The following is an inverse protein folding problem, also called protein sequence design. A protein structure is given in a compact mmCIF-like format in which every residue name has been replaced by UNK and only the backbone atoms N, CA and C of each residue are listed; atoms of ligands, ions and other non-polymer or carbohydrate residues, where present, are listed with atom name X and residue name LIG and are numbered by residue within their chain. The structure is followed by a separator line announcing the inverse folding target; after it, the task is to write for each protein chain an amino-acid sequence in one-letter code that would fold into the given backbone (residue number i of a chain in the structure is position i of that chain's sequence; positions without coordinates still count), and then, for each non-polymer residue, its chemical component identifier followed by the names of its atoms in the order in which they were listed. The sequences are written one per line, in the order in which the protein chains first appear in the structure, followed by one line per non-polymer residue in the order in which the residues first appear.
data_IF_654000609176
#
_entry.id   IF_654000609176
#
_cell.length_a   1.000
_cell.length_b   1.000
_cell.length_c   1.000
_cell.angle_alpha   90.00
_cell.angle_beta   90.00
_cell.angle_gamma   90.00
#
_symmetry.space_group_name_H-M   'P 1'
#
loop_
_entity.id
_entity.type
_entity.pdbx_description
1 polymer ?
#
# COMPACT_ATOMS: atom_id res chain seq x y z
N UNK A 1 5.73 -6.86 2.67
CA UNK A 1 7.17 -6.92 3.38
C UNK A 1 7.29 -6.05 4.45
N UNK A 2 8.33 -7.15 5.23
CA UNK A 2 8.64 -6.12 6.23
C UNK A 2 9.89 -5.82 6.21
N UNK A 3 10.29 -4.05 6.47
CA UNK A 3 11.10 -3.41 6.82
C UNK A 3 12.17 -2.87 8.03
N UNK A 4 13.04 -3.54 8.21
CA UNK A 4 13.86 -3.21 9.38
C UNK A 4 15.38 -2.17 8.47
N UNK A 5 14.94 -0.59 9.06
CA UNK A 5 16.33 -0.26 9.07
C UNK A 5 16.78 1.07 9.76
N UNK A 6 18.34 1.19 9.59
CA UNK A 6 18.67 2.14 10.36
C UNK A 6 19.99 2.98 9.44
N UNK A 7 19.92 4.13 9.98
CA UNK A 7 20.50 5.23 9.25
C UNK A 7 21.63 6.02 10.62
N UNK A 8 22.58 5.39 10.25
CA UNK A 8 24.05 5.26 11.14
C UNK A 8 25.03 6.22 10.57
N UNK A 9 25.67 6.81 11.24
CA UNK A 9 27.38 7.03 10.54
C UNK A 9 28.01 6.08 10.09
N UNK A 10 28.96 5.89 8.96
CA UNK A 10 29.81 5.03 8.07
C UNK A 10 30.76 3.98 9.12
N UNK A 11 31.48 4.48 9.95
CA UNK A 11 32.18 3.67 10.79
C UNK A 11 30.91 3.09 11.59
N UNK A 12 29.82 2.92 12.18
CA UNK A 12 28.95 2.36 12.92
C UNK A 12 28.57 1.18 11.58
N UNK A 13 28.58 0.60 10.60
CA UNK A 13 28.10 -0.08 9.78
C UNK A 13 28.16 -1.49 10.17
N UNK A 14 29.61 -1.56 10.64
CA UNK A 14 29.96 -3.14 10.94
C UNK A 14 29.26 -3.32 12.41
N UNK A 15 28.53 -2.63 13.43
CA UNK A 15 27.79 -2.62 14.68
C UNK A 15 26.54 -2.84 14.13
N UNK A 16 25.72 -2.44 13.00
CA UNK A 16 24.77 -2.43 12.65
C UNK A 16 24.43 -4.17 12.20
N UNK A 17 25.20 -4.48 11.28
CA UNK A 17 25.53 -5.59 10.45
C UNK A 17 25.73 -6.65 11.37
N UNK A 18 26.42 -6.48 12.27
CA UNK A 18 26.69 -7.49 13.92
C UNK A 18 24.85 -7.85 14.23
N UNK A 19 24.60 -6.49 14.85
CA UNK A 19 23.15 -6.54 15.62
C UNK A 19 22.14 -6.99 14.14
N UNK A 20 21.88 -6.97 13.63
CA UNK A 20 21.02 -7.45 12.50
C UNK A 20 21.24 -9.49 12.47
N UNK A 21 22.24 -9.11 11.86
CA UNK A 21 22.73 -10.90 11.98
C UNK A 21 22.38 -11.46 13.12
N UNK A 22 22.71 -11.13 14.58
CA UNK A 22 22.23 -11.52 15.43
C UNK A 22 20.42 -11.43 15.51
N UNK A 23 19.71 -10.73 15.53
CA UNK A 23 18.47 -10.59 15.25
C UNK A 23 17.83 -11.78 14.18
N UNK A 24 18.35 -11.59 13.26
CA UNK A 24 17.81 -12.96 12.61
C UNK A 24 18.49 -13.89 12.77
N UNK A 25 19.70 -14.39 13.63
CA UNK A 25 20.16 -16.04 14.05
C UNK A 25 19.56 -16.33 15.48
N UNK A 26 19.04 -15.38 16.40
CA UNK A 26 18.68 -15.74 18.02
C UNK A 26 17.90 -14.77 18.69
N UNK A 27 16.55 -14.23 17.91
CA UNK A 27 15.98 -14.04 18.50
C UNK A 27 15.10 -14.45 19.39
N UNK A 28 15.43 -13.96 20.58
CA UNK A 28 14.85 -14.43 21.81
C UNK A 28 13.34 -14.10 22.19
N UNK A 29 12.60 -15.65 21.42
CA UNK A 29 11.09 -16.09 20.97
C UNK A 29 10.81 -17.34 22.42
N UNK A 30 9.96 -16.62 23.63
CA UNK A 30 9.80 -17.40 24.93
C UNK A 30 8.36 -16.40 24.83
N UNK A 31 7.80 -17.29 26.06
CA UNK A 31 5.94 -17.20 26.48
C UNK A 31 6.13 -15.70 27.30
N UNK A 32 7.12 -15.29 27.95
CA UNK A 32 7.04 -14.24 28.20
C UNK A 32 7.04 -12.95 27.49
N UNK A 33 8.03 -12.78 26.65
CA UNK A 33 7.86 -11.94 25.18
C UNK A 33 6.80 -12.12 24.41
N UNK A 34 6.51 -13.53 24.39
CA UNK A 34 5.11 -13.34 23.39
C UNK A 34 3.82 -13.15 23.87
N UNK A 35 3.76 -12.98 25.65
CA UNK A 35 2.87 -12.46 25.97
C UNK A 35 2.42 -10.52 26.13
N UNK A 36 3.58 -10.73 26.32
CA UNK A 36 3.96 -9.20 26.73
C UNK A 36 3.93 -8.64 25.12
N UNK A 37 4.19 -8.84 23.90
CA UNK A 37 4.08 -8.45 22.61
C UNK A 37 2.64 -8.12 21.90
N UNK A 38 2.05 -9.51 22.24
CA UNK A 38 0.20 -9.83 22.54
C UNK A 38 -0.08 -8.56 22.53
N UNK A 39 0.01 -8.26 24.35
CA UNK A 39 -0.56 -7.28 24.78
C UNK A 39 -0.15 -5.84 24.45
N UNK A 40 1.00 -5.71 23.79
CA UNK A 40 1.74 -4.41 23.12
C UNK A 40 0.56 -4.35 21.77
N UNK A 41 0.84 -5.17 20.77
CA UNK A 41 0.00 -5.16 19.31
C UNK A 41 -1.26 -5.32 19.48
N UNK A 42 -2.27 -5.54 20.90
CA UNK A 42 -3.73 -5.10 20.99
C UNK A 42 -4.03 -3.89 21.34
N UNK A 43 -2.85 -3.14 22.46
CA UNK A 43 -2.80 -2.09 22.75
C UNK A 43 -2.85 -0.74 21.37
N UNK A 44 -1.97 -1.06 20.84
CA UNK A 44 -1.51 -0.74 19.55
C UNK A 44 -2.72 -0.05 18.54
N UNK A 45 -2.97 -1.90 18.28
CA UNK A 45 -4.55 -1.73 17.25
C UNK A 45 -5.86 -0.92 17.90
N UNK A 46 -5.71 -1.00 19.53
CA UNK A 46 -6.93 0.04 19.95
C UNK A 46 -6.46 1.64 19.99
N UNK A 47 -5.30 1.90 20.46
CA UNK A 47 -4.99 3.36 20.63
C UNK A 47 -5.06 3.56 19.01
N UNK A 48 -4.59 2.82 18.23
CA UNK A 48 -4.01 3.38 16.99
C UNK A 48 -5.29 3.38 15.41
N UNK A 49 -5.89 2.97 15.93
CA UNK A 49 -7.14 2.48 14.66
C UNK A 49 -8.10 2.21 15.43
N UNK A 50 -8.83 1.23 16.83
CA UNK A 50 -10.49 1.37 16.75
C UNK A 50 -10.71 2.17 17.64
N UNK A 51 -10.20 3.42 18.28
CA UNK A 51 -9.95 4.55 19.20
C UNK A 51 -9.71 5.80 17.93
N UNK A 52 -9.55 5.28 16.73
CA UNK A 52 -9.70 6.67 16.35
C UNK A 52 -10.38 6.95 15.08
N UNK A 53 -11.42 8.34 15.11
CA UNK A 53 -11.86 9.10 14.02
C UNK A 53 -11.30 8.49 12.55
N UNK A 54 -12.45 7.17 11.60
CA UNK A 54 -12.30 6.83 10.76
C UNK A 54 -11.02 5.65 10.95
N UNK A 55 -11.01 4.98 11.85
CA UNK A 55 -9.41 4.02 12.10
C UNK A 55 -9.75 2.70 11.22
N UNK A 56 -8.93 2.42 10.54
CA UNK A 56 -8.50 1.45 9.80
C UNK A 56 -9.52 1.57 8.24
N UNK A 57 -10.45 2.73 8.08
CA UNK A 57 -10.95 2.96 6.92
C UNK A 57 -9.69 3.75 5.82
N UNK A 58 -9.73 3.01 4.62
CA UNK A 58 -10.59 2.06 3.82
C UNK A 58 -10.06 0.59 4.21
N UNK A 59 -8.53 0.46 4.39
CA UNK A 59 -7.46 -0.26 4.59
C UNK A 59 -7.86 -2.21 5.00
N UNK A 60 -8.85 -1.55 6.23
CA UNK A 60 -9.58 -2.69 7.55
C UNK A 60 -10.52 -3.12 6.21
N UNK A 61 -11.48 -2.03 6.10
CA UNK A 61 -12.85 -2.49 5.79
C UNK A 61 -13.38 -2.83 3.96
N UNK A 62 -12.19 -2.15 3.16
CA UNK A 62 -12.47 -2.59 1.96
C UNK A 62 -11.88 -3.75 1.64
N UNK A 63 -11.05 -4.20 2.25
CA UNK A 63 -9.74 -5.62 1.60
C UNK A 63 -11.44 -6.79 1.91
N UNK A 64 -12.17 -6.82 2.65
CA UNK A 64 -13.03 -7.99 3.25
C UNK A 64 -13.84 -8.20 1.71
N UNK A 65 -14.61 -6.84 1.69
CA UNK A 65 -15.39 -6.77 0.57
C UNK A 65 -14.97 -7.15 -0.98
N UNK A 66 -13.88 -6.57 -1.30
CA UNK A 66 -13.19 -6.45 -2.00
C UNK A 66 -13.25 -8.29 -2.83
N UNK A 67 -12.29 -9.06 -1.78
CA UNK A 67 -11.51 -9.89 -2.48
C UNK A 67 -12.41 -11.35 -1.80
N UNK A 68 -11.89 -12.48 -2.04
CA UNK A 68 -12.37 -13.55 -1.54
C UNK A 68 -11.51 -14.69 -0.92
N UNK A 69 -10.42 -14.61 -1.34
CA UNK A 69 -9.22 -15.12 -1.04
C UNK A 69 -9.05 -14.78 0.12
N UNK A 70 -8.70 -15.46 1.47
CA UNK A 70 -8.37 -15.18 3.04
C UNK A 70 -7.45 -13.83 2.78
N UNK A 71 -6.58 -14.56 2.01
CA UNK A 71 -5.00 -14.24 1.91
C UNK A 71 -5.24 -12.64 1.55
N UNK A 72 -5.86 -12.07 0.62
CA UNK A 72 -6.02 -10.76 -0.08
C UNK A 72 -7.08 -10.07 1.33
N UNK A 73 -7.89 -10.89 1.56
CA UNK A 73 -8.95 -9.91 2.29
C UNK A 73 -9.03 -9.47 3.90
N UNK A 74 -8.22 -10.36 4.81
CA UNK A 74 -7.44 -10.53 5.88
C UNK A 74 -6.54 -9.16 6.22
N UNK A 75 -6.94 -8.22 7.27
CA UNK A 75 -5.87 -7.66 7.92
C UNK A 75 -4.66 -7.98 8.61
N UNK A 76 -3.50 -7.03 8.21
CA UNK A 76 -2.21 -7.38 8.58
C UNK A 76 -1.69 -7.59 10.17
N UNK A 77 -2.88 -6.89 11.27
CA UNK A 77 -3.28 -7.26 12.30
C UNK A 77 -3.66 -8.45 13.21
N UNK A 78 -4.51 -8.82 12.07
CA UNK A 78 -5.29 -10.38 12.52
C UNK A 78 -6.14 -9.59 13.37
N UNK A 79 -6.87 -10.63 13.90
CA UNK A 79 -8.11 -10.41 15.12
C UNK A 79 -7.38 -10.39 16.14
N UNK A 80 -8.10 -10.32 17.20
CA UNK A 80 -7.98 -10.78 18.93
C UNK A 80 -7.80 -11.80 19.26
N UNK A 81 -8.79 -12.37 18.92
CA UNK A 81 -8.87 -13.76 18.85
C UNK A 81 -7.73 -14.90 18.41
N UNK A 82 -7.30 -14.54 17.00
CA UNK A 82 -6.16 -15.55 16.49
C UNK A 82 -4.73 -15.03 17.29
N UNK A 83 -4.91 -13.27 17.62
CA UNK A 83 -3.37 -13.30 18.60
C UNK A 83 -3.38 -13.67 19.90
N UNK A 84 -4.73 -14.31 20.62
CA UNK A 84 -4.92 -14.96 21.88
C UNK A 84 -4.36 -16.60 21.48
N UNK A 85 -4.96 -16.91 20.88
CA UNK A 85 -4.81 -18.37 20.38
C UNK A 85 -3.56 -18.95 19.69
N UNK A 86 -2.35 -17.90 19.26
CA UNK A 86 -1.63 -17.78 18.65
C UNK A 86 -0.21 -18.52 19.78
N UNK A 87 0.64 -19.91 19.59
CA UNK A 87 1.24 -20.35 20.35
C UNK A 87 2.60 -20.23 20.10
N UNK A 88 3.69 -20.57 21.28
CA UNK A 88 4.77 -20.02 20.97
C UNK A 88 5.63 -20.86 19.84
N UNK A 89 4.70 -21.89 20.07
CA UNK A 89 5.33 -23.02 18.42
C UNK A 89 5.03 -22.29 17.46
N UNK A 90 3.80 -21.92 17.28
CA UNK A 90 3.61 -21.00 15.96
C UNK A 90 4.11 -19.68 15.67
N UNK A 91 4.68 -19.02 16.65
CA UNK A 91 5.93 -17.72 16.88
C UNK A 91 7.04 -18.31 15.97
N UNK A 92 7.61 -19.40 16.33
CA UNK A 92 9.02 -19.88 16.90
C UNK A 92 8.86 -20.51 15.17
N UNK A 93 7.88 -21.25 14.51
CA UNK A 93 7.93 -21.90 13.49
C UNK A 93 7.75 -20.73 12.50
N UNK A 94 7.09 -19.90 12.61
CA UNK A 94 6.80 -18.65 11.40
C UNK A 94 8.09 -17.69 11.66
N UNK A 95 8.69 -17.73 12.67
CA UNK A 95 10.41 -16.78 12.91
C UNK A 95 11.35 -17.72 11.90
N UNK A 96 11.21 -19.17 11.73
CA UNK A 96 12.29 -19.96 11.15
C UNK A 96 12.21 -20.18 9.67
N UNK A 97 10.69 -20.05 9.35
CA UNK A 97 9.96 -19.99 7.89
C UNK A 97 10.84 -18.85 7.24
N UNK A 98 9.87 -17.57 7.59
CA UNK A 98 10.24 -16.29 6.81
C UNK A 98 11.30 -15.39 7.74
N UNK A 99 12.07 -16.12 8.44
CA UNK A 99 13.26 -15.15 9.23
C UNK A 99 14.79 -15.61 8.63
N UNK A 100 14.83 -15.89 7.48
CA UNK A 100 15.93 -16.53 6.95
C UNK A 100 16.58 -15.70 5.97
N UNK A 101 17.83 -16.04 5.63
CA UNK A 101 18.77 -15.12 4.77
C UNK A 101 17.95 -15.54 3.46
N UNK A 102 17.41 -16.93 2.83
CA UNK A 102 16.57 -17.29 1.92
C UNK A 102 15.71 -16.56 1.39
N UNK A 103 14.87 -15.68 2.42
CA UNK A 103 13.95 -14.55 2.31
C UNK A 103 14.39 -13.60 2.59
N UNK A 104 15.37 -13.10 3.05
CA UNK A 104 15.55 -11.42 3.18
C UNK A 104 16.51 -10.64 1.97
N UNK A 105 16.60 -9.42 1.71
CA UNK A 105 17.29 -8.55 1.28
C UNK A 105 18.01 -8.08 2.43
N UNK A 106 18.92 -7.39 2.20
CA UNK A 106 20.53 -6.69 2.77
C UNK A 106 20.78 -5.68 1.86
N UNK A 107 20.28 -4.39 2.11
CA UNK A 107 20.29 -3.21 1.21
C UNK A 107 21.53 -2.31 2.32
N UNK A 108 22.84 -1.81 1.57
CA UNK A 108 23.77 -0.93 1.74
C UNK A 108 23.52 0.28 1.25
N UNK A 109 23.07 1.44 1.68
CA UNK A 109 23.31 2.35 0.72
C UNK A 109 23.77 3.58 1.39
N UNK A 110 24.76 4.46 1.22
CA UNK A 110 25.76 5.45 1.42
C UNK A 110 27.27 5.74 1.33
N UNK A 111 27.96 6.12 2.17
CA UNK A 111 29.73 6.29 2.34
C UNK A 111 30.18 4.88 2.55
N UNK A 112 29.77 3.75 1.59
CA UNK A 112 30.32 2.36 1.61
C UNK A 112 30.95 2.15 0.63
N UNK A 113 31.73 1.33 0.31
CA UNK A 113 32.39 0.23 -0.62
C UNK A 113 31.74 -0.53 -0.89
N UNK A 114 31.61 -1.41 -2.31
CA UNK A 114 30.83 -2.62 -2.33
C UNK A 114 31.32 -3.80 -2.15
N UNK A 115 32.66 -3.39 -2.31
CA UNK A 115 33.74 -5.36 -1.73
C UNK A 115 33.59 -4.72 -0.23
N UNK A 116 34.10 -3.90 0.54
CA UNK A 116 33.63 -3.91 2.00
C UNK A 116 32.75 -4.20 2.33
N UNK A 117 31.51 -3.98 1.56
CA UNK A 117 30.10 -3.98 2.18
C UNK A 117 30.15 -5.69 1.67
N UNK A 118 29.87 -6.23 0.66
CA UNK A 118 30.16 -7.83 0.87
C UNK A 118 31.24 -8.19 1.49
N UNK A 119 32.32 -7.87 2.16
CA UNK A 119 33.08 -8.65 3.30
C UNK A 119 32.42 -8.45 4.42
N UNK A 120 31.82 -7.57 5.13
CA UNK A 120 31.26 -7.54 5.69
C UNK A 120 29.58 -7.82 6.36
N UNK A 121 29.38 -7.65 5.19
CA UNK A 121 27.79 -9.32 4.83
C UNK A 121 28.59 -10.91 5.08
N UNK A 122 29.40 -10.70 4.79
CA UNK A 122 29.73 -12.47 4.83
C UNK A 122 30.35 -13.24 6.33
N UNK A 123 30.95 -12.01 6.56
CA UNK A 123 31.25 -12.19 8.07
C UNK A 123 30.09 -12.28 8.84
N UNK A 124 29.08 -10.90 8.41
CA UNK A 124 28.09 -11.43 9.78
C UNK A 124 27.10 -12.19 10.02
N UNK A 125 26.90 -12.42 8.31
CA UNK A 125 25.39 -13.21 7.74
C UNK A 125 26.24 -14.50 7.33
N UNK A 126 26.86 -15.00 6.51
CA UNK A 126 27.22 -15.98 5.83
C UNK A 126 27.12 -17.49 7.07
N UNK A 127 27.43 -17.00 8.07
CA UNK A 127 26.99 -18.61 8.95
C UNK A 127 25.74 -18.81 9.45
N UNK A 128 25.01 -18.10 8.93
CA UNK A 128 23.18 -18.20 9.32
C UNK A 128 22.94 -18.99 8.36
N UNK A 129 22.50 -19.96 8.13
CA UNK A 129 21.41 -21.14 7.46
C UNK A 129 20.79 -20.66 6.57
N UNK A 130 20.63 -21.07 5.37
CA UNK A 130 19.89 -19.79 4.33
C UNK A 130 18.16 -20.30 4.69
N UNK A 131 17.80 -21.34 5.51
CA UNK A 131 16.68 -21.74 5.64
C UNK A 131 16.21 -22.49 4.31
N UNK A 132 14.66 -23.35 4.79
CA UNK A 132 13.89 -23.42 3.90
C UNK A 132 13.08 -22.53 2.99
N UNK A 133 13.08 -22.60 1.58
CA UNK A 133 11.98 -21.60 0.78
C UNK A 133 11.12 -21.18 1.51
N UNK A 134 10.78 -19.79 1.41
CA UNK A 134 9.31 -19.04 1.72
C UNK A 134 8.62 -20.18 1.20
N UNK A 135 6.67 -20.33 1.48
CA UNK A 135 6.17 -20.77 1.00
C UNK A 135 5.30 -20.18 0.81
N UNK A 136 4.93 -20.19 -1.05
CA UNK A 136 4.29 -19.43 -2.10
C UNK A 136 3.11 -19.16 -1.41
N UNK A 137 2.42 -18.14 -1.14
CA UNK A 137 1.05 -17.69 -0.78
C UNK A 137 0.36 -17.65 -1.91
N UNK A 138 -0.89 -18.72 -2.05
CA UNK A 138 -2.18 -18.58 -3.04
C UNK A 138 -3.24 -17.20 -3.18
N UNK A 139 -2.77 -16.37 -3.72
CA UNK A 139 -2.88 -14.72 -3.77
C UNK A 139 -4.07 -14.87 -5.15
N UNK A 140 -4.31 -15.66 -5.37
CA UNK A 140 -5.16 -15.76 -6.49
C UNK A 140 -6.61 -15.37 -6.10
N UNK A 141 -7.69 -14.87 -7.00
CA UNK A 141 -8.84 -14.36 -6.64
C UNK A 141 -9.59 -14.62 -8.04
N UNK A 142 -10.80 -15.05 -7.52
CA UNK A 142 -11.76 -15.15 -8.96
C UNK A 142 -11.96 -13.70 -9.36
N UNK A 143 -12.60 -14.16 -10.60
CA UNK A 143 -13.20 -12.41 -11.57
C UNK A 143 -14.73 -12.18 -10.64
N UNK A 144 -14.51 -10.89 -10.31
CA UNK A 144 -15.74 -10.24 -10.31
C UNK A 144 -16.72 -9.61 -10.83
N UNK A 145 -17.75 -10.18 -11.09
CA UNK A 145 -19.21 -10.20 -11.73
C UNK A 145 -19.86 -9.44 -11.68
N UNK A 146 -20.56 -8.91 -10.29
CA UNK A 146 -20.79 -7.75 -9.72
C UNK A 146 -20.18 -7.03 -8.66
N UNK A 147 -20.97 -6.03 -8.51
CA UNK A 147 -20.83 -4.74 -7.50
C UNK A 147 -21.14 -5.92 -6.18
N UNK A 148 -19.82 -5.06 -5.44
CA UNK A 148 -20.05 -5.33 -3.76
C UNK A 148 -19.97 -4.42 -3.22
N UNK A 149 -20.81 -4.39 -2.07
CA UNK A 149 -20.67 -3.39 -1.16
C UNK A 149 -20.85 -3.61 0.45
N UNK A 150 -20.45 -2.78 1.16
CA UNK A 150 -20.73 -2.90 2.60
C UNK A 150 -20.90 -1.60 3.39
N UNK A 151 -21.10 -1.72 4.73
CA UNK A 151 -21.44 -0.79 5.44
C UNK A 151 -20.40 -0.98 6.69
N UNK A 152 -20.24 0.11 7.69
CA UNK A 152 -19.59 0.35 8.66
C UNK A 152 -19.63 1.20 9.71
N UNK A 153 -20.33 1.26 10.61
CA UNK A 153 -20.60 2.09 11.46
C UNK A 153 -19.40 2.73 12.14
N UNK A 154 -19.81 4.30 11.98
CA UNK A 154 -18.27 4.95 11.81
C UNK A 154 -18.48 5.97 13.98
N UNK A 155 -17.86 5.75 14.82
CA UNK A 155 -18.75 5.91 15.75
C UNK A 155 -17.60 7.07 16.42
N UNK A 156 -16.75 7.82 16.33
CA UNK A 156 -15.96 8.69 16.43
C UNK A 156 -16.08 9.81 15.31
N UNK A 157 -16.11 10.07 13.97
CA UNK A 157 -15.98 10.61 12.85
C UNK A 157 -17.75 11.24 12.94
N UNK A 158 -17.67 12.59 12.47
CA UNK A 158 -18.93 13.34 12.41
C UNK A 158 -19.59 13.29 11.08
N UNK A 159 -18.32 13.14 9.75
CA UNK A 159 -18.73 13.07 8.14
C UNK A 159 -18.77 11.52 8.27
N UNK A 160 -20.11 11.00 6.90
CA UNK A 160 -20.49 10.01 6.22
C UNK A 160 -18.88 9.99 5.30
N UNK A 161 -18.57 8.48 4.47
CA UNK A 161 -17.14 8.43 3.81
C UNK A 161 -17.83 7.17 3.50
N UNK A 162 -17.41 7.62 1.99
CA UNK A 162 -17.19 6.02 1.11
C UNK A 162 -15.38 5.94 0.63
N UNK A 163 -15.41 4.74 0.23
CA UNK A 163 -14.56 4.24 -0.24
C UNK A 163 -14.52 3.35 -1.46
N UNK A 164 -14.42 3.77 -2.75
CA UNK A 164 -14.72 2.78 -4.20
C UNK A 164 -13.63 2.34 -4.45
N UNK A 165 -13.12 0.79 -4.44
CA UNK A 165 -11.85 -0.03 -4.87
C UNK A 165 -12.42 -0.27 -6.09
N UNK A 166 -11.53 -0.40 -6.88
CA UNK A 166 -11.27 -1.54 -8.85
C UNK A 166 -10.16 -2.31 -8.73
N UNK A 167 -10.27 -3.23 -9.17
CA UNK A 167 -8.97 -3.72 -9.16
C UNK A 167 -7.84 -3.54 -9.88
N UNK A 168 -6.76 -3.47 -9.45
CA UNK A 168 -5.24 -2.75 -10.28
C UNK A 168 -4.56 -3.54 -11.54
N UNK A 169 -4.42 -3.48 -12.43
CA UNK A 169 -3.55 -4.15 -12.94
C UNK A 169 -2.18 -4.64 -12.51
N UNK A 170 -1.65 -5.66 -13.24
CA UNK A 170 -0.44 -6.50 -12.57
C UNK A 170 0.99 -5.35 -12.53
N UNK A 171 1.92 -5.53 -12.00
CA UNK A 171 2.74 -4.12 -12.05
C UNK A 171 3.74 -4.73 -13.00
N UNK A 172 4.70 -3.89 -13.58
CA UNK A 172 5.38 -3.50 -14.59
C UNK A 172 4.96 -4.01 -15.99
N UNK A 173 3.20 -4.10 -16.12
CA UNK A 173 2.40 -4.76 -17.51
C UNK A 173 2.38 -3.11 -18.06
N UNK A 174 2.10 -3.27 -19.42
CA UNK A 174 1.69 -1.77 -19.80
C UNK A 174 0.43 -1.30 -19.45
N UNK A 175 -0.34 -1.76 -19.11
CA UNK A 175 -1.40 -1.83 -18.38
C UNK A 175 -1.42 -0.80 -16.96
N UNK A 176 -0.62 -1.21 -16.31
CA UNK A 176 0.40 -0.80 -15.22
C UNK A 176 0.80 0.36 -14.78
N UNK A 177 1.18 0.74 -15.84
CA UNK A 177 1.92 2.08 -16.20
C UNK A 177 0.86 3.29 -16.75
N UNK A 178 -0.06 3.14 -17.51
CA UNK A 178 -1.16 3.60 -18.00
C UNK A 178 -2.58 3.76 -16.64
N UNK A 179 -2.82 2.59 -16.00
CA UNK A 179 -3.44 3.05 -15.05
C UNK A 179 -2.66 4.22 -13.75
N UNK A 180 -1.56 4.11 -13.75
CA UNK A 180 -0.68 5.15 -12.87
C UNK A 180 -0.54 6.64 -13.17
N UNK A 181 -0.88 7.15 -14.80
CA UNK A 181 -1.45 8.13 -15.16
C UNK A 181 -2.53 8.85 -15.10
N UNK A 182 -3.48 7.51 -15.38
CA UNK A 182 -4.81 7.52 -15.13
C UNK A 182 -5.33 7.78 -13.34
N UNK A 183 -4.85 7.11 -12.31
CA UNK A 183 -4.44 7.53 -11.44
C UNK A 183 -3.93 8.92 -10.82
N UNK A 184 -3.11 9.71 -11.50
CA UNK A 184 -2.56 10.80 -11.29
C UNK A 184 -3.44 11.85 -12.00
N UNK A 185 -4.43 11.36 -12.98
CA UNK A 185 -5.43 12.25 -13.62
C UNK A 185 -6.59 12.62 -12.57
N UNK A 186 -6.81 11.18 -12.20
CA UNK A 186 -7.85 10.94 -10.89
C UNK A 186 -7.81 11.92 -9.20
N UNK A 187 -6.35 11.58 -9.15
CA UNK A 187 -6.17 11.64 -7.62
C UNK A 187 -4.87 12.55 -7.07
N UNK A 188 -4.69 13.09 -8.71
CA UNK A 188 -3.32 14.05 -8.58
C UNK A 188 -3.53 14.87 -7.49
N UNK A 189 -3.96 15.46 -6.32
CA UNK A 189 -3.88 16.67 -4.93
C UNK A 189 -5.20 17.00 -5.33
N UNK A 190 -4.98 18.01 -5.03
CA UNK A 190 -6.42 19.05 -5.42
C UNK A 190 -6.49 19.59 -6.85
N UNK A 191 -5.29 19.38 -7.49
CA UNK A 191 -5.89 19.22 -9.29
C UNK A 191 -6.13 17.87 -9.70
N UNK A 192 -6.37 17.05 -9.46
CA UNK A 192 -7.36 15.56 -9.32
C UNK A 192 -8.41 16.04 -9.78
N UNK A 193 -9.10 14.88 -10.83
CA UNK A 193 -10.22 15.20 -11.84
C UNK A 193 -11.72 14.85 -10.42
N UNK A 194 -10.99 14.22 -9.50
CA UNK A 194 -12.21 13.57 -8.39
C UNK A 194 -12.47 14.99 -7.32
N UNK A 195 -11.65 15.58 -7.17
CA UNK A 195 -11.30 16.33 -5.86
C UNK A 195 -11.92 17.86 -6.61
N UNK A 196 -11.52 17.92 -7.83
CA UNK A 196 -12.16 19.22 -8.38
C UNK A 196 -13.07 19.17 -8.78
N UNK A 197 -14.08 18.14 -9.07
CA UNK A 197 -15.26 17.71 -9.29
C UNK A 197 -16.44 17.90 -8.34
N UNK A 198 -15.56 16.69 -7.27
CA UNK A 198 -16.78 16.61 -5.30
C UNK A 198 -16.36 17.74 -5.02
N UNK A 199 -15.22 18.44 -4.45
CA UNK A 199 -14.89 19.47 -3.39
C UNK A 199 -15.30 20.92 -3.94
N UNK A 200 -14.36 21.11 -4.92
CA UNK A 200 -14.32 22.67 -5.59
C UNK A 200 -15.87 22.77 -6.85
N UNK A 201 -16.06 22.16 -7.44
CA UNK A 201 -17.33 22.40 -8.51
C UNK A 201 -18.73 21.77 -8.25
N UNK A 202 -19.16 20.60 -7.77
CA UNK A 202 -20.43 20.75 -6.80
C UNK A 202 -20.16 20.36 -5.48
N UNK A 203 -19.46 20.75 -4.33
CA UNK A 203 -19.37 20.75 -3.08
C UNK A 203 -20.05 19.90 -2.78
N UNK A 204 -20.27 18.98 -3.00
CA UNK A 204 -20.24 17.62 -2.54
C UNK A 204 -19.79 16.74 -1.16
N UNK A 205 -18.48 16.69 -1.42
CA UNK A 205 -17.32 16.24 -0.44
C UNK A 205 -16.85 17.53 0.31
N UNK A 206 -16.19 16.91 1.21
CA UNK A 206 -14.81 17.98 2.28
C UNK A 206 -13.52 17.68 1.55
N UNK A 207 -13.20 16.08 1.51
CA UNK A 207 -11.61 15.64 1.32
C UNK A 207 -12.28 14.35 0.16
N UNK A 208 -11.18 14.17 -0.58
CA UNK A 208 -10.84 13.61 -1.32
C UNK A 208 -9.32 12.88 -1.75
N UNK A 209 -9.44 11.92 -1.51
CA UNK A 209 -7.60 11.17 -1.48
C UNK A 209 -8.12 9.67 -2.24
N UNK A 210 -7.10 9.03 -3.10
CA UNK A 210 -6.70 7.83 -3.72
C UNK A 210 -5.56 7.43 -4.05
N UNK A 211 -5.74 6.38 -4.87
CA UNK A 211 -4.65 5.65 -5.53
C UNK A 211 -3.92 4.27 -5.71
N UNK A 212 -3.29 3.78 -6.11
CA UNK A 212 -3.27 2.37 -6.70
C UNK A 212 -2.67 2.07 -5.09
N UNK A 213 -2.83 1.09 -4.62
CA UNK A 213 -2.34 0.51 -3.32
C UNK A 213 -2.98 1.26 -1.93
N UNK A 214 -3.43 2.23 -2.64
CA UNK A 214 -3.88 3.24 -1.27
C UNK A 214 -4.76 2.69 -0.41
N UNK A 215 -4.73 3.10 0.80
CA UNK A 215 -3.84 3.88 1.56
C UNK A 215 -2.32 3.16 2.38
N UNK A 216 -1.84 1.96 2.37
CA UNK A 216 -1.39 0.88 2.58
C UNK A 216 -0.04 0.57 2.14
N UNK A 217 0.02 1.72 1.01
CA UNK A 217 1.33 1.54 0.35
C UNK A 217 1.34 2.84 -0.64
N UNK A 218 2.30 2.09 -2.16
CA UNK A 218 2.76 3.16 -2.73
C UNK A 218 2.20 1.87 -4.15
N UNK A 219 2.24 2.70 -5.21
CA UNK A 219 2.33 1.72 -6.24
C UNK A 219 3.63 0.65 -6.98
N UNK A 220 4.72 1.01 -5.95
CA UNK A 220 6.25 0.12 -6.09
C UNK A 220 6.43 -0.84 -5.24
N UNK A 221 5.68 -1.52 -3.64
CA UNK A 221 5.57 -1.54 -2.69
C UNK A 221 4.36 -2.98 -2.83
N UNK A 222 3.72 -3.28 -3.65
CA UNK A 222 3.24 -4.58 -3.51
C UNK A 222 3.16 -5.53 -4.51
N UNK A 223 2.92 -7.23 -4.55
CA UNK A 223 3.20 -8.14 -5.45
C UNK A 223 1.89 -9.13 -5.64
N UNK A 224 1.38 -8.61 -5.21
CA UNK A 224 -0.19 -9.60 -5.91
C UNK A 224 -1.52 -8.35 -6.16
N UNK A 225 -2.99 -9.08 -5.77
CA UNK A 225 -3.75 -8.40 -6.00
C UNK A 225 -3.75 -7.23 -5.11
N UNK A 226 -4.24 -5.82 -6.31
CA UNK A 226 -4.63 -4.68 -5.11
C UNK A 226 -5.42 -4.00 -5.48
N UNK A 227 -6.03 -3.02 -5.66
CA UNK A 227 -6.97 -1.87 -5.77
C UNK A 227 -6.21 -0.73 -5.94
N UNK A 228 -7.41 -0.36 -7.19
CA UNK A 228 -7.16 1.36 -7.19
C UNK A 228 -8.24 2.09 -6.70
N UNK A 229 -7.96 2.85 -5.47
CA UNK A 229 -9.07 3.28 -3.96
C UNK A 229 -9.42 4.63 -4.32
N UNK A 230 -10.45 5.11 -4.52
CA UNK A 230 -11.08 6.16 -4.21
C UNK A 230 -11.60 6.92 -2.51
N UNK A 231 -10.98 7.19 -1.63
CA UNK A 231 -11.84 7.73 -0.84
C UNK A 231 -12.58 8.72 -0.38
N UNK A 232 -13.66 8.94 -0.08
CA UNK A 232 -14.45 10.48 -0.10
C UNK A 232 -15.04 10.40 1.16
N UNK A 233 -14.65 11.76 1.85
CA UNK A 233 -15.90 12.38 3.01
C UNK A 233 -16.53 13.23 2.64
N UNK A 234 -17.79 13.06 2.05
CA UNK A 234 -18.80 13.91 1.82
C UNK A 234 -19.42 14.58 3.23
N UNK A 235 -20.28 15.68 2.66
CA UNK A 235 -21.12 16.58 3.84
C UNK A 235 -22.14 15.52 4.15
N UNK A 236 -22.84 15.92 5.59
CA UNK A 236 -23.99 15.30 6.33
C UNK A 236 -25.36 15.31 5.41
N UNK A 237 -25.84 16.57 4.90
CA UNK A 237 -26.30 16.72 3.73
C UNK A 237 -26.62 16.50 2.61
N UNK A 238 -25.76 15.75 2.26
CA UNK A 238 -25.56 15.14 0.71
C UNK A 238 -25.71 13.38 1.02
N UNK A 239 -26.47 12.68 0.33
CA UNK A 239 -26.48 10.61 0.41
C UNK A 239 -24.77 10.53 -0.44
N UNK A 240 -24.91 9.10 0.05
CA UNK A 240 -23.57 8.39 -0.76
C UNK A 240 -24.33 8.23 -1.89
N UNK A 241 -25.28 7.85 -2.03
CA UNK A 241 -25.67 7.70 -3.68
C UNK A 241 -25.66 8.91 -4.66
N UNK A 242 -25.82 9.92 -4.17
CA UNK A 242 -25.29 11.41 -5.11
C UNK A 242 -24.19 11.78 -5.01
N UNK A 243 -23.32 11.44 -4.06
CA UNK A 243 -21.89 11.53 -3.91
C UNK A 243 -21.14 10.29 -5.15
N UNK A 244 -21.36 9.37 -5.06
CA UNK A 244 -21.03 8.09 -5.49
C UNK A 244 -21.54 8.30 -7.29
N UNK A 245 -22.87 8.93 -7.40
CA UNK A 245 -23.10 9.17 -8.83
C UNK A 245 -22.34 10.31 -9.56
N UNK A 246 -21.99 11.44 -8.70
CA UNK A 246 -21.33 12.18 -9.21
C UNK A 246 -19.75 11.65 -9.86
N UNK A 247 -19.38 10.61 -9.14
CA UNK A 247 -17.72 10.33 -8.90
C UNK A 247 -18.03 9.84 -10.03
N UNK A 248 -18.72 8.37 -10.70
CA UNK A 248 -18.81 7.91 -11.47
C UNK A 248 -19.25 8.77 -12.23
N UNK A 249 -19.82 9.95 -13.03
CA UNK A 249 -19.40 10.46 -14.15
C UNK A 249 -18.14 11.35 -14.12
N UNK A 250 -17.22 11.14 -13.46
CA UNK A 250 -15.77 11.73 -13.55
C UNK A 250 -15.10 10.14 -14.37
N UNK A 251 -15.56 9.25 -13.69
CA UNK A 251 -14.30 8.50 -14.38
C UNK A 251 -15.21 7.60 -16.04
N UNK A 252 -16.75 8.52 -16.42
CA UNK A 252 -17.18 7.92 -17.48
C UNK A 252 -16.63 9.41 -18.32
N UNK A 253 -16.65 10.67 -17.86
CA UNK A 253 -16.05 11.29 -19.07
C UNK A 253 -14.04 11.01 -19.62
N UNK A 254 -13.47 10.41 -18.14
CA UNK A 254 -12.60 10.07 -19.15
C UNK A 254 -12.28 8.57 -19.99
N UNK A 255 -13.68 8.12 -19.45
CA UNK A 255 -13.83 6.71 -20.66
C UNK A 255 -13.74 7.11 -22.15
N UNK A 256 -14.69 8.18 -21.50
CA UNK A 256 -15.54 8.99 -23.41
C UNK A 256 -14.80 9.84 -23.77
N UNK A 257 -14.18 10.37 -23.11
CA UNK A 257 -13.08 12.40 -23.61
C UNK A 257 -11.94 11.89 -23.81
N UNK A 258 -11.30 10.78 -22.70
CA UNK A 258 -10.11 9.87 -22.61
C UNK A 258 -9.14 11.30 -21.33
N UNK A 259 -7.89 11.67 -21.75
CA UNK A 259 -7.49 12.55 -21.31
C UNK A 259 -6.25 13.61 -22.44
N UNK A 260 -6.54 14.81 -22.29
CA UNK A 260 -5.52 15.47 -23.53
C UNK A 260 -4.07 15.33 -23.56
N UNK A 261 -3.41 15.17 -24.73
CA UNK A 261 -2.24 15.15 -24.45
C UNK A 261 -1.16 15.94 -23.72
N UNK A 262 -1.86 17.72 -24.04
CA UNK A 262 -1.65 18.80 -22.67
C UNK A 262 -1.47 18.51 -21.50
N UNK A 263 -2.43 17.44 -20.76
CA UNK A 263 -2.90 17.39 -19.58
C UNK A 263 -1.71 15.91 -19.29
N UNK A 264 -1.88 15.02 -20.19
CA UNK A 264 -0.66 13.95 -20.07
C UNK A 264 0.79 14.02 -19.66
N UNK A 265 0.65 15.23 -20.61
CA UNK A 265 2.42 15.82 -20.60
C UNK A 265 2.74 16.47 -18.83
N UNK A 266 1.89 16.94 -18.50
CA UNK A 266 1.49 17.67 -17.38
C UNK A 266 2.07 16.71 -16.05
N UNK A 267 1.11 15.86 -16.39
CA UNK A 267 0.88 14.36 -15.49
C UNK A 267 2.17 13.71 -15.63
N UNK A 268 2.83 13.91 -16.72
CA UNK A 268 4.23 12.75 -16.62
C UNK A 268 5.17 13.95 -16.41
N UNK A 269 5.48 15.21 -16.01
CA UNK A 269 6.56 15.96 -15.58
C UNK A 269 6.15 16.22 -14.19
N UNK A 270 5.15 15.96 -13.42
CA UNK A 270 4.97 15.51 -12.17
C UNK A 270 5.20 14.83 -11.36
N UNK A 271 4.81 13.46 -12.25
CA UNK A 271 5.44 12.02 -11.82
C UNK A 271 6.56 12.15 -11.62
N UNK A 272 7.10 12.17 -12.54
CA UNK A 272 8.61 12.35 -12.74
C UNK A 272 9.44 13.04 -11.66
N UNK A 273 8.93 14.25 -11.55
CA UNK A 273 9.45 15.10 -10.01
C UNK A 273 8.80 14.24 -8.92
N UNK A 274 7.84 13.88 -8.84
CA UNK A 274 7.23 12.90 -7.59
C UNK A 274 8.25 11.47 -7.20
N UNK A 275 8.67 10.71 -8.38
CA UNK A 275 9.30 9.76 -8.39
C UNK A 275 10.39 10.10 -8.06
N UNK A 276 11.06 11.20 -8.26
CA UNK A 276 12.16 12.30 -7.63
C UNK A 276 12.42 12.27 -6.36
N UNK A 277 11.95 13.05 -5.87
CA UNK A 277 11.59 13.28 -4.73
C UNK A 277 11.02 12.20 -3.94
N UNK A 278 10.48 10.89 -3.63
CA UNK A 278 10.07 9.67 -3.09
C UNK A 278 11.47 9.10 -3.04
N UNK A 279 12.59 9.10 -4.12
CA UNK A 279 13.37 8.40 -4.12
C UNK A 279 14.69 9.24 -3.08
N UNK A 280 14.54 10.24 -3.08
CA UNK A 280 15.56 10.80 -2.53
C UNK A 280 15.04 11.27 -0.67
N UNK A 281 13.74 11.37 -0.35
CA UNK A 281 13.10 10.97 0.95
C UNK A 281 12.05 10.08 1.36
N UNK A 282 11.79 9.37 0.45
CA UNK A 282 10.35 8.94 0.27
C UNK A 282 9.46 8.42 1.83
N UNK A 283 8.29 8.58 1.37
CA UNK A 283 7.13 7.58 2.34
C UNK A 283 6.70 8.60 3.57
N UNK A 284 7.21 9.96 3.49
CA UNK A 284 6.79 10.34 5.10
C UNK A 284 8.23 10.30 6.13
N UNK A 285 9.17 9.21 5.67
CA UNK A 285 10.68 9.02 6.21
C UNK A 285 11.40 10.17 6.32
N UNK A 286 11.67 10.63 7.63
CA UNK A 286 12.51 11.42 8.07
C UNK A 286 14.42 10.88 7.60
N UNK A 287 14.23 9.88 7.63
CA UNK A 287 15.59 9.24 7.05
C UNK A 287 15.86 9.86 5.21
N UNK A 288 17.18 10.20 5.00
CA UNK A 288 17.46 10.52 3.73
C UNK A 288 17.81 9.15 3.01
N UNK A 289 17.13 9.31 1.71
CA UNK A 289 16.67 7.97 0.51
C UNK A 289 16.52 7.10 1.10
N UNK A 290 15.33 6.96 2.07
CA UNK A 290 14.60 5.94 2.39
C UNK A 290 13.67 5.61 1.09
N UNK A 291 12.65 6.16 -0.11
CA UNK A 291 12.50 5.89 -1.14
C UNK A 291 13.07 4.78 -1.79
N UNK A 292 14.61 5.66 -1.84
CA UNK A 292 15.23 4.76 -3.30
C UNK A 292 15.93 2.84 -2.36
N UNK A 293 16.00 3.51 -1.33
CA UNK A 293 16.54 1.82 -0.59
C UNK A 293 15.10 0.84 -0.43
N UNK A 294 13.99 1.45 -0.33
CA UNK A 294 12.94 0.95 -0.30
C UNK A 294 12.51 0.32 -1.52
N UNK A 295 12.53 1.14 -2.64
CA UNK A 295 11.77 0.61 -4.52
C UNK A 295 13.36 0.02 -4.85
N UNK A 296 14.21 -0.12 -4.13
CA UNK A 296 15.44 -1.43 -4.95
C UNK A 296 15.25 -2.66 -4.24
N UNK A 297 14.83 -2.50 -2.38
CA UNK A 297 14.36 -3.69 -1.65
C UNK A 297 13.49 -4.46 -2.89
N UNK A 298 12.42 -3.91 -2.84
CA UNK A 298 11.04 -4.36 -3.58
C UNK A 298 11.11 -4.76 -5.21
N UNK A 299 11.80 -3.97 -5.94
CA UNK A 299 12.29 -4.76 -6.60
C UNK A 299 13.55 -5.70 -6.78
N UNK A 300 13.98 -5.84 -6.03
CA UNK A 300 14.79 -7.07 -5.63
C UNK A 300 13.68 -8.17 -5.55
N UNK A 301 13.23 -8.08 -4.47
CA UNK A 301 12.40 -9.32 -3.90
C UNK A 301 10.98 -9.49 -4.48
N UNK A 302 10.29 -9.11 -5.60
CA UNK A 302 9.68 -9.22 -6.22
C UNK A 302 9.67 -9.16 -7.82
N UNK A 303 10.63 -8.68 -8.30
CA UNK A 303 10.82 -8.75 -9.78
C UNK A 303 12.60 -9.06 -9.82
N UNK A 304 13.22 -10.12 -8.74
CA UNK A 304 15.10 -10.22 -8.82
C UNK A 304 15.53 -9.13 -9.74
N UNK A 305 15.24 -7.66 -9.60
CA UNK A 305 16.20 -6.80 -10.75
C UNK A 305 15.67 -5.18 -10.00
N UNK A 306 16.93 -4.91 -8.44
CA UNK A 306 17.42 -3.62 -8.05
C UNK A 306 17.45 -2.51 -9.45
N UNK A 307 17.97 -2.96 -10.46
CA UNK A 307 18.00 -2.50 -11.33
C UNK A 307 16.57 -1.32 -12.07
N UNK A 308 15.80 -2.09 -11.72
CA UNK A 308 14.48 -1.34 -12.12
C UNK A 308 14.39 -0.28 -11.61
N UNK A 309 15.07 -0.09 -10.56
CA UNK A 309 14.94 1.74 -10.15
C UNK A 309 15.50 2.78 -10.90
N UNK A 310 16.60 2.36 -12.00
CA UNK A 310 16.98 3.46 -13.00
C UNK A 310 15.85 3.25 -14.22
N UNK A 311 15.26 2.48 -14.64
CA UNK A 311 14.82 2.04 -15.90
C UNK A 311 13.08 2.04 -15.54
N UNK A 312 12.67 2.10 -14.72
CA UNK A 312 10.59 1.81 -14.64
C UNK A 312 10.29 2.99 -14.90
N UNK A 313 10.81 4.32 -14.45
CA UNK A 313 10.13 5.84 -14.68
C UNK A 313 9.97 6.07 -16.81
N UNK A 314 10.42 5.18 -17.69
CA UNK A 314 10.77 5.82 -18.96
C UNK A 314 9.08 4.83 -19.18
N UNK A 315 8.83 3.58 -18.67
CA UNK A 315 7.63 3.03 -19.10
C UNK A 315 6.34 3.84 -18.62
N UNK A 316 6.46 4.68 -17.49
CA UNK A 316 5.26 5.87 -17.23
C UNK A 316 5.44 7.08 -18.26
N UNK A 317 6.81 7.57 -19.03
CA UNK A 317 6.75 8.31 -19.26
C UNK A 317 6.26 8.33 -20.86
N UNK A 318 6.45 6.97 -21.40
CA UNK A 318 6.36 6.51 -22.44
C UNK A 318 4.28 5.76 -22.53
N UNK A 319 3.98 6.58 -22.16
CA UNK A 319 2.60 6.24 -21.82
C UNK A 319 1.69 7.33 -22.90
N UNK A 320 0.77 6.74 -23.38
CA UNK A 320 -0.25 7.72 -24.40
C UNK A 320 -1.67 8.16 -24.46
N UNK A 321 -2.13 8.66 -24.49
CA UNK A 321 -3.81 8.95 -23.96
C UNK A 321 -4.56 8.68 -24.37
N UNK A 322 -4.71 7.77 -25.42
CA UNK A 322 -5.36 6.28 -26.22
C UNK A 322 -4.96 4.84 -24.81
N UNK A 323 -3.81 4.77 -24.48
CA UNK A 323 -3.51 3.23 -23.37
C UNK A 323 -4.29 3.97 -22.32
N UNK A 324 -3.84 5.64 -21.69
CA UNK A 324 -5.12 5.90 -20.62
C UNK A 324 -6.52 5.08 -20.63
N UNK A 325 -6.98 6.12 -21.56
CA UNK A 325 -8.19 5.76 -21.92
C UNK A 325 -8.83 3.88 -22.39
N UNK A 326 -7.79 3.27 -22.66
CA UNK A 326 -8.05 1.74 -22.69
C UNK A 326 -8.27 1.26 -20.98
N UNK A 327 -7.13 1.37 -20.50
CA UNK A 327 -7.33 0.88 -18.68
C UNK A 327 -8.39 1.64 -18.24
N UNK A 328 -9.08 2.81 -18.31
CA UNK A 328 -9.93 3.29 -17.73
C UNK A 328 -10.94 2.94 -18.55
N UNK A 329 -11.48 2.30 -19.59
CA UNK A 329 -12.27 1.34 -19.73
C UNK A 329 -12.82 0.18 -19.42
N UNK A 330 -11.41 -0.72 -19.10
CA UNK A 330 -10.90 -2.17 -19.14
C UNK A 330 -10.98 -2.45 -17.80
N UNK A 331 -10.45 -1.02 -16.55
CA UNK A 331 -10.60 -1.73 -15.60
C UNK A 331 -11.57 -0.75 -13.96
N UNK A 332 -11.98 0.45 -14.70
CA UNK A 332 -13.08 0.72 -14.19
C UNK A 332 -14.53 0.55 -14.21
N UNK A 333 -15.19 -1.16 -14.38
CA UNK A 333 -16.18 -1.32 -14.68
C UNK A 333 -16.83 -1.27 -13.07
N UNK A 334 -18.54 -1.17 -13.48
CA UNK A 334 -19.15 -0.99 -12.16
C UNK A 334 -19.58 -2.16 -11.76
N UNK A 335 -19.58 -3.41 -12.39
CA UNK A 335 -19.74 -4.56 -11.76
C UNK A 335 -18.08 -5.18 -10.94
N UNK A 336 -17.42 -4.64 -11.36
CA UNK A 336 -15.93 -4.73 -10.68
C UNK A 336 -15.64 -4.16 -9.34
N UNK A 337 -16.28 -3.56 -9.48
CA UNK A 337 -15.76 -2.20 -8.07
C UNK A 337 -16.47 -2.69 -6.60
N UNK A 338 -15.41 -2.27 -5.36
CA UNK A 338 -16.12 -2.72 -4.75
C UNK A 338 -16.04 -1.51 -3.34
N UNK A 339 -17.46 -1.54 -2.70
CA UNK A 339 -17.64 -0.15 -2.13
C UNK A 339 -17.61 -0.32 -0.58
N UNK A 340 -17.45 0.24 0.15
CA UNK A 340 -17.79 0.61 1.83
C UNK A 340 -18.33 2.25 1.75
N UNK A 341 -19.26 2.36 2.90
CA UNK A 341 -19.66 3.17 3.23
C UNK A 341 -19.40 3.08 4.92
N UNK A 342 -18.89 4.06 5.02
CA UNK A 342 -19.02 4.56 6.67
C UNK A 342 -19.60 5.59 7.06
N UNK A 343 -20.88 5.63 7.58
CA UNK A 343 -22.18 6.11 8.28
C UNK A 343 -21.92 6.55 10.03
N UNK A 344 -21.83 7.50 10.38
CA UNK A 344 -21.91 7.88 11.46
C UNK A 344 -22.63 7.52 12.26
N UNK A 345 -22.81 7.14 13.66
CA UNK A 345 -23.27 6.39 14.32
C UNK A 345 -24.41 7.20 14.79
N UNK A 346 -26.03 6.40 14.74
CA UNK A 346 -26.64 7.57 15.39
C UNK A 346 -26.93 7.98 16.61
N UNK A 347 -26.65 9.68 16.69
CA UNK A 347 -26.91 10.15 17.57
C UNK A 347 -27.89 9.98 18.76
N UNK A 348 -27.17 9.29 19.74
CA UNK A 348 -28.41 8.90 20.97
C UNK A 348 -29.43 9.90 21.28
N UNK A 349 -30.53 10.07 21.18
CA UNK A 349 -31.25 11.51 21.16
C UNK A 349 -30.81 12.13 22.06
N UNK A 350 -30.60 13.14 21.30
CA UNK A 350 -30.93 14.55 22.56
C UNK A 350 -32.44 14.71 23.21
#
# INVERSE_FOLDING_TARGET
VTNYYESVPSNALERVLWLEADRMRALKVDDENLRNQRDVVKEEVRVNVLNQPYGGFPWLDLPPVAYRNWANAHNFYGDFADLDAATLADVQAFFRTYYAPSNAVLLMLGDVQPDEGFVLAERHFGSIPAGPPAPAADVSEPPQIEERSGVVEEKFGALPALAVGYPAPRRLTPDWYAAAMLDQALHGGRAGRVYRRLVLEKQIAVDVDGGIHFPVGDLFDYNGPTLMVTRIFHKQEKSAEETLAEYQKVLDEVKDKGIGEGELEQLKVKFRSDYFSMLEGGHGSYIPRYGLMHCMACFTLFDNEPRLVNTVLSGFLDVSPAAVRAVAHKYLLPTERSIVYRQPAAKAGA
#
